data_IF_018160888638
#
_entry.id   IF_018160888638
#
_cell.length_a   1.000
_cell.length_b   1.000
_cell.length_c   1.000
_cell.angle_alpha   90.00
_cell.angle_beta   90.00
_cell.angle_gamma   90.00
#
_symmetry.space_group_name_H-M   'P 1'
#
loop_
_entity.id
_entity.type
_entity.pdbx_description
1 polymer ?
#
# COMPACT_ATOMS: atom_id res chain seq x y z
N UNK A 1 4.73 -23.15 10.39
CA UNK A 1 5.08 -22.77 10.45
C UNK A 1 4.48 -21.74 10.02
N UNK A 2 4.69 -21.78 10.35
CA UNK A 2 4.62 -20.97 10.64
C UNK A 2 5.20 -19.68 10.49
N UNK A 3 4.80 -19.35 9.61
CA UNK A 3 5.18 -18.14 9.49
C UNK A 3 6.06 -17.23 10.72
N UNK A 4 7.19 -17.12 10.66
CA UNK A 4 7.60 -16.47 11.29
C UNK A 4 7.18 -15.13 12.03
N UNK A 5 7.02 -14.56 13.03
CA UNK A 5 6.89 -13.95 13.21
C UNK A 5 7.90 -12.45 13.54
N UNK A 6 7.85 -11.82 12.75
CA UNK A 6 8.51 -10.64 12.31
C UNK A 6 8.45 -9.68 13.46
N UNK A 7 9.83 -9.29 14.23
CA UNK A 7 9.61 -8.52 15.19
C UNK A 7 9.44 -7.07 14.26
N UNK A 8 8.65 -5.42 15.50
CA UNK A 8 8.41 -5.00 15.17
C UNK A 8 9.78 -3.78 14.63
N UNK A 9 9.68 -2.90 13.89
CA UNK A 9 10.98 -2.04 13.05
C UNK A 9 11.30 -0.90 14.06
N UNK A 10 12.36 -0.22 14.62
CA UNK A 10 12.59 0.54 15.08
C UNK A 10 11.85 1.91 14.10
N UNK A 11 11.51 2.79 15.12
CA UNK A 11 11.10 3.88 13.88
C UNK A 11 12.08 4.73 13.25
N UNK A 12 13.39 4.83 13.35
CA UNK A 12 14.30 4.77 13.12
C UNK A 12 14.68 3.80 11.34
N UNK A 13 14.71 3.01 11.19
CA UNK A 13 14.77 1.86 10.18
C UNK A 13 13.63 1.70 9.58
N UNK A 14 12.44 2.05 10.21
CA UNK A 14 11.00 1.38 9.56
C UNK A 14 11.11 1.57 8.17
N UNK A 15 10.54 0.85 7.20
CA UNK A 15 10.24 1.29 5.72
C UNK A 15 9.22 2.15 5.48
N UNK A 16 8.86 2.84 4.82
CA UNK A 16 8.19 3.69 4.26
C UNK A 16 8.04 3.85 2.70
N UNK A 17 6.20 3.87 2.56
CA UNK A 17 6.33 3.78 1.31
C UNK A 17 5.78 5.21 0.40
N UNK A 18 5.96 6.22 0.89
CA UNK A 18 6.35 7.88 0.24
C UNK A 18 4.76 7.87 -0.15
N UNK A 19 3.61 7.77 0.30
CA UNK A 19 2.18 7.73 -0.14
C UNK A 19 1.36 8.63 1.02
N UNK A 20 0.22 9.09 0.52
CA UNK A 20 -0.56 10.08 1.04
C UNK A 20 -2.15 9.56 0.73
N UNK A 21 -2.89 8.77 1.60
CA UNK A 21 -4.07 8.45 1.23
C UNK A 21 -5.18 8.63 2.50
N UNK A 22 -6.23 7.72 1.43
CA UNK A 22 -6.94 7.12 2.72
C UNK A 22 -7.88 6.20 2.63
N UNK A 23 -8.58 5.99 3.58
CA UNK A 23 -9.32 4.32 3.62
C UNK A 23 -10.84 5.17 2.44
N UNK A 24 -11.30 3.54 1.98
CA UNK A 24 -12.12 3.37 1.17
C UNK A 24 -13.11 2.45 2.47
N UNK A 25 -14.26 3.09 2.57
CA UNK A 25 -15.17 2.16 3.60
C UNK A 25 -15.91 1.95 2.75
N UNK A 26 -16.93 0.24 3.00
CA UNK A 26 -17.85 -0.30 2.90
C UNK A 26 -18.72 0.52 1.91
N UNK A 27 -19.02 1.17 2.47
CA UNK A 27 -20.03 2.48 1.82
C UNK A 27 -19.41 3.11 0.76
N UNK A 28 -18.88 3.67 0.77
CA UNK A 28 -18.03 4.34 -0.05
C UNK A 28 -17.38 3.16 -1.05
N UNK A 29 -17.03 2.07 -1.19
CA UNK A 29 -16.87 1.61 -2.46
C UNK A 29 -18.10 1.13 -2.82
N UNK A 30 -19.18 0.94 -2.46
CA UNK A 30 -20.51 0.72 -3.27
C UNK A 30 -20.57 1.14 -3.66
N UNK A 31 -20.55 2.51 -3.31
CA UNK A 31 -21.26 3.75 -4.10
C UNK A 31 -20.63 4.01 -5.29
N UNK A 32 -19.75 3.94 -5.38
CA UNK A 32 -18.72 4.37 -6.26
C UNK A 32 -18.21 3.44 -7.13
N UNK A 33 -18.29 2.56 -6.95
CA UNK A 33 -18.48 0.91 -7.45
C UNK A 33 -16.33 0.79 -7.36
N UNK A 34 -16.09 0.87 -6.39
CA UNK A 34 -15.11 0.84 -6.16
C UNK A 34 -14.36 -0.40 -5.01
N UNK A 35 -13.14 -1.12 -5.02
CA UNK A 35 -12.57 -1.69 -3.87
C UNK A 35 -12.19 -0.99 -2.43
N UNK A 36 -12.63 -1.77 -1.85
CA UNK A 36 -12.09 -1.50 -0.50
C UNK A 36 -10.81 -1.26 0.07
N UNK A 37 -10.09 -0.45 0.66
CA UNK A 37 -8.55 -0.38 0.63
C UNK A 37 -8.07 0.92 0.79
N UNK A 38 -6.72 1.10 0.65
CA UNK A 38 -6.17 2.23 0.90
C UNK A 38 -6.42 3.25 -0.89
N UNK A 39 -7.16 4.21 -0.59
CA UNK A 39 -6.79 4.76 -2.05
C UNK A 39 -6.00 5.98 -1.98
N UNK A 40 -4.71 6.13 -2.81
CA UNK A 40 -3.95 6.28 -3.14
C UNK A 40 -3.98 8.24 -3.59
N UNK A 41 -3.69 8.94 -2.93
CA UNK A 41 -4.31 10.42 -2.88
C UNK A 41 -3.13 10.94 -3.54
N UNK A 42 -1.67 10.75 -2.91
CA UNK A 42 -0.56 11.23 -3.88
C UNK A 42 0.25 10.24 -3.07
N UNK A 43 1.45 10.20 -4.64
CA UNK A 43 2.67 9.97 -4.51
C UNK A 43 4.26 10.57 -3.96
N UNK A 44 4.48 10.56 -2.79
CA UNK A 44 5.72 11.29 -2.82
C UNK A 44 6.44 11.03 -3.50
N UNK A 45 7.58 12.02 -4.13
CA UNK A 45 8.87 11.93 -4.76
C UNK A 45 9.78 11.35 -4.09
N UNK A 46 10.77 10.62 -4.51
CA UNK A 46 11.85 9.87 -4.11
C UNK A 46 11.56 8.73 -3.21
N UNK A 47 10.26 8.52 -2.83
CA UNK A 47 9.43 7.42 -2.28
C UNK A 47 9.11 5.88 -2.90
N UNK A 48 9.45 5.06 -2.26
CA UNK A 48 9.56 3.52 -2.85
C UNK A 48 8.46 3.25 -3.41
N UNK A 49 7.26 3.60 -3.41
CA UNK A 49 5.53 3.96 -4.09
C UNK A 49 6.02 4.40 -5.66
N UNK A 50 6.67 5.75 -5.57
CA UNK A 50 7.34 6.43 -7.01
C UNK A 50 8.13 5.53 -7.82
N UNK A 51 9.00 4.90 -7.13
CA UNK A 51 9.96 4.23 -8.05
C UNK A 51 9.54 2.61 -8.40
N UNK A 52 8.47 2.67 -7.73
CA UNK A 52 7.88 1.32 -8.17
C UNK A 52 6.64 1.63 -9.35
N UNK A 53 6.25 2.48 -9.63
CA UNK A 53 5.26 3.05 -10.89
C UNK A 53 4.33 2.92 -9.84
N UNK A 54 3.70 3.47 -8.79
CA UNK A 54 2.55 3.59 -8.26
C UNK A 54 1.97 4.71 -8.27
N UNK A 55 0.82 4.85 -8.67
CA UNK A 55 0.42 6.03 -9.29
C UNK A 55 -0.92 6.38 -8.63
N UNK A 56 -1.69 7.57 -8.40
CA UNK A 56 -2.53 8.28 -7.75
C UNK A 56 -3.70 7.85 -8.33
N UNK A 57 -4.55 7.41 -7.85
CA UNK A 57 -6.24 6.71 -7.85
C UNK A 57 -5.90 5.43 -7.67
N UNK A 58 -4.65 4.72 -7.63
CA UNK A 58 -5.19 3.21 -7.20
C UNK A 58 -5.74 3.12 -6.24
N UNK A 59 -5.64 2.06 -5.83
CA UNK A 59 -6.30 1.23 -4.15
C UNK A 59 -5.70 -0.01 -4.14
N UNK A 60 -5.23 0.41 -2.43
CA UNK A 60 -3.96 -0.88 -1.85
C UNK A 60 -4.87 -1.50 -1.84
N UNK A 61 -4.77 -2.88 -2.06
CA UNK A 61 -6.06 -4.18 -1.35
C UNK A 61 -5.26 -5.25 -0.61
N UNK A 62 -3.85 -4.75 -1.19
CA UNK A 62 -3.11 -6.61 -0.22
C UNK A 62 -1.73 -5.90 0.10
N UNK A 63 -1.14 -6.60 0.71
CA UNK A 63 0.34 -6.35 0.96
C UNK A 63 0.97 -7.87 1.75
N UNK A 64 2.10 -7.94 0.67
CA UNK A 64 2.76 -9.18 0.97
C UNK A 64 1.61 -10.57 1.44
N UNK A 65 0.54 -10.29 0.39
CA UNK A 65 -0.46 -11.42 0.43
C UNK A 65 -1.68 -11.35 1.24
N UNK A 66 -1.74 -10.59 2.10
CA UNK A 66 -2.72 -10.07 3.50
C UNK A 66 -3.62 -9.14 2.87
N UNK A 67 -5.09 -9.48 3.52
CA UNK A 67 -5.43 -7.83 2.87
C UNK A 67 -5.69 -6.63 3.63
N UNK A 68 -5.78 -5.84 3.03
CA UNK A 68 -5.37 -4.55 3.61
C UNK A 68 -6.66 -3.73 3.36
N UNK A 69 -7.58 -3.55 4.49
CA UNK A 69 -8.54 -2.61 4.38
C UNK A 69 -8.62 -1.34 4.61
N UNK A 70 -7.24 -0.35 5.10
CA UNK A 70 -7.43 1.11 5.08
C UNK A 70 -6.00 1.15 5.81
N UNK A 71 -5.59 2.72 5.81
CA UNK A 71 -4.68 2.82 6.16
C UNK A 71 -3.90 2.65 7.29
N UNK A 72 -4.56 2.24 8.42
CA UNK A 72 -4.26 1.60 9.53
C UNK A 72 -3.45 0.16 9.44
N UNK A 73 -4.67 -0.74 8.56
CA UNK A 73 -3.95 -2.21 8.48
C UNK A 73 -2.63 -2.13 7.84
N UNK A 74 -2.58 -0.86 6.93
CA UNK A 74 -1.05 -0.97 5.92
C UNK A 74 -0.08 -0.59 6.91
N UNK A 75 -0.14 0.84 7.50
CA UNK A 75 0.53 1.21 8.73
C UNK A 75 1.36 0.03 9.54
N UNK A 76 -0.02 -0.92 10.18
CA UNK A 76 0.39 -2.13 10.72
C UNK A 76 1.33 -2.81 9.74
N UNK A 77 1.04 -3.15 8.96
CA UNK A 77 2.02 -4.29 8.50
C UNK A 77 3.10 -3.40 8.37
N UNK A 78 3.69 -2.32 8.17
CA UNK A 78 4.82 -1.24 7.56
C UNK A 78 5.48 -1.33 8.86
N UNK A 79 5.49 -1.37 10.02
CA UNK A 79 6.01 -1.99 11.41
C UNK A 79 6.95 -3.04 11.57
N UNK A 80 6.69 -3.83 10.65
CA UNK A 80 7.07 -5.02 10.25
C UNK A 80 8.58 -4.97 9.73
N UNK A 81 8.64 -3.59 8.56
CA UNK A 81 9.83 -3.53 7.62
C UNK A 81 10.52 -2.88 7.86
N UNK A 82 11.51 -3.03 7.40
CA UNK A 82 13.15 -1.78 7.56
C UNK A 82 12.98 -1.17 5.71
N UNK A 83 13.54 -0.43 5.39
CA UNK A 83 13.94 0.47 4.77
C UNK A 83 14.71 0.03 3.67
N UNK A 84 14.61 -0.50 2.21
CA UNK A 84 15.64 -1.05 1.32
C UNK A 84 14.96 -2.55 1.46
N UNK A 85 13.62 -2.88 2.35
CA UNK A 85 13.11 -4.04 2.15
C UNK A 85 11.99 -3.90 0.81
N UNK A 86 12.05 -5.00 -0.05
CA UNK A 86 11.33 -5.09 -1.30
C UNK A 86 10.05 -5.82 -0.61
N UNK A 87 8.65 -5.59 -1.05
CA UNK A 87 7.49 -5.95 -0.29
C UNK A 87 6.57 -5.84 -1.82
N UNK A 88 5.55 -6.70 -1.64
CA UNK A 88 4.49 -6.45 -2.93
C UNK A 88 3.12 -6.50 -2.56
N UNK A 89 2.75 -5.30 -2.95
CA UNK A 89 1.64 -4.56 -3.19
C UNK A 89 0.62 -5.06 -3.87
N UNK A 90 -0.61 -5.67 -3.87
CA UNK A 90 -1.98 -5.81 -4.53
C UNK A 90 -2.27 -4.41 -4.72
N UNK A 91 -2.57 -4.08 -5.57
CA UNK A 91 -3.39 -2.61 -5.97
C UNK A 91 -4.44 -3.10 -7.39
N UNK A 92 -5.53 -1.73 -6.82
CA UNK A 92 -6.27 -2.40 -8.35
C UNK A 92 -5.99 -0.70 -8.70
N UNK A 93 -5.87 -1.00 -10.06
CA UNK A 93 -5.42 0.44 -11.20
C UNK A 93 -7.12 0.72 -11.75
N UNK A 94 -7.64 1.91 -11.59
CA UNK A 94 -8.49 2.34 -12.28
C UNK A 94 -8.23 2.64 -14.36
N UNK A 95 -8.89 2.24 -14.79
CA UNK A 95 -8.53 2.58 -16.18
C UNK A 95 -9.51 3.37 -17.11
N UNK A 96 -9.19 3.10 -17.92
CA UNK A 96 -10.15 4.96 -19.03
C UNK A 96 -11.70 4.48 -18.73
N UNK A 97 -12.38 3.50 -18.30
CA UNK A 97 -13.33 3.13 -18.54
C UNK A 97 -13.92 3.29 -16.67
N UNK A 98 -12.97 3.20 -16.11
CA UNK A 98 -13.69 3.50 -14.80
C UNK A 98 -13.39 1.89 -14.04
N UNK A 99 -12.80 0.98 -14.69
CA UNK A 99 -12.86 -0.50 -14.01
C UNK A 99 -11.41 -0.57 -13.34
N UNK A 100 -11.43 -1.30 -12.84
CA UNK A 100 -10.23 -1.79 -12.27
C UNK A 100 -9.57 -2.96 -12.35
N UNK A 101 -8.52 -2.97 -12.50
CA UNK A 101 -7.77 -4.08 -12.46
C UNK A 101 -6.46 -4.23 -11.66
N UNK A 102 -6.64 -5.83 -11.38
CA UNK A 102 -5.68 -5.97 -9.98
C UNK A 102 -4.30 -5.86 -10.68
N UNK A 103 -3.25 -5.73 -9.61
CA UNK A 103 -1.91 -5.85 -10.33
C UNK A 103 -0.74 -5.81 -8.99
N UNK A 104 0.03 -6.52 -9.22
CA UNK A 104 0.71 -7.03 -8.13
C UNK A 104 2.07 -6.14 -8.29
N UNK A 105 2.49 -5.45 -7.60
CA UNK A 105 3.20 -4.21 -7.80
C UNK A 105 5.08 -4.58 -6.49
N UNK A 106 5.82 -5.02 -6.86
CA UNK A 106 6.94 -4.66 -5.70
C UNK A 106 7.64 -3.90 -5.90
N UNK A 107 7.62 -2.81 -4.59
CA UNK A 107 7.97 -1.67 -3.95
C UNK A 107 9.36 -2.02 -2.99
N UNK A 108 10.31 -0.66 -3.40
CA UNK A 108 11.24 -0.69 -2.35
C UNK A 108 10.98 -0.20 -1.28
N UNK A 109 11.10 -0.30 -0.12
CA UNK A 109 10.88 0.54 0.72
C UNK A 109 11.90 1.99 1.20
N UNK A 110 11.23 2.63 1.53
CA UNK A 110 12.58 4.07 1.78
C UNK A 110 12.33 4.17 2.87
N UNK A 111 13.69 5.04 3.06
CA UNK A 111 13.77 5.21 4.77
C UNK A 111 12.67 6.85 4.99
N UNK A 112 11.89 7.13 5.97
CA UNK A 112 11.31 7.63 6.86
C UNK A 112 12.08 9.02 7.16
N UNK A 113 11.89 10.02 6.64
CA UNK A 113 13.08 11.15 7.00
C UNK A 113 12.45 12.49 7.05
#
# INVERSE_FOLDING_TARGET
MNKETRSKVSDEERGYLGITGYDVSEEGAQMYNMPTGVYVKEVMSGGGAEKAGLTKGSIITGFEGSSISGMSSLQEQLQYYKAGEEVTLTVQIPDKNGEYTEKDIKVTLGKNS
#
